data_IF_203267720927
#
_entry.id   IF_203267720927
#
_cell.length_a   1.000
_cell.length_b   1.000
_cell.length_c   1.000
_cell.angle_alpha   90.00
_cell.angle_beta   90.00
_cell.angle_gamma   90.00
#
_symmetry.space_group_name_H-M   'P 1'
#
loop_
_entity.id
_entity.type
_entity.pdbx_description
1 polymer ?
#
# COMPACT_ATOMS: atom_id res chain seq x y z
N UNK A 1 11.50 -21.44 9.43
CA UNK A 1 12.34 -20.89 9.06
C UNK A 1 12.46 -20.07 7.65
N UNK A 2 12.04 -20.79 6.48
CA UNK A 2 11.61 -19.92 5.02
C UNK A 2 10.81 -18.58 5.49
N UNK A 3 9.60 -18.68 6.32
CA UNK A 3 8.64 -17.38 6.67
C UNK A 3 9.49 -16.01 6.94
N UNK A 4 10.14 -16.08 8.11
CA UNK A 4 10.54 -15.33 8.72
C UNK A 4 11.03 -14.14 7.32
N UNK A 5 12.50 -14.58 6.79
CA UNK A 5 12.65 -14.15 5.25
C UNK A 5 11.62 -13.26 4.87
N UNK A 6 10.53 -14.19 4.51
CA UNK A 6 9.74 -13.72 3.68
C UNK A 6 8.69 -12.92 4.07
N UNK A 7 8.45 -12.83 5.37
CA UNK A 7 7.25 -11.73 6.34
C UNK A 7 8.68 -10.31 6.25
N UNK A 8 10.09 -10.54 6.70
CA UNK A 8 10.65 -9.42 6.49
C UNK A 8 10.69 -8.83 4.76
N UNK A 9 10.91 -9.52 3.84
CA UNK A 9 10.90 -8.99 2.43
C UNK A 9 9.90 -8.14 2.74
N UNK A 10 7.71 -9.29 2.67
CA UNK A 10 6.65 -7.86 2.67
C UNK A 10 6.95 -7.02 3.54
N UNK A 11 7.03 -7.09 5.05
CA UNK A 11 7.28 -5.55 5.65
C UNK A 11 7.90 -4.18 4.83
N UNK A 12 9.32 -5.12 4.72
CA UNK A 12 9.85 -3.68 3.87
C UNK A 12 10.17 -3.54 2.44
N UNK A 13 9.47 -4.61 1.80
CA UNK A 13 8.66 -4.09 0.80
C UNK A 13 7.44 -3.09 0.55
N UNK A 14 6.24 -3.25 1.27
CA UNK A 14 5.45 -2.59 1.52
C UNK A 14 5.43 -1.25 2.12
N UNK A 15 6.60 -1.09 2.80
CA UNK A 15 6.98 -0.19 3.22
C UNK A 15 7.75 0.77 2.35
N UNK A 16 8.57 0.35 1.03
CA UNK A 16 8.88 1.08 0.56
C UNK A 16 8.28 1.70 -0.32
N UNK A 17 6.81 0.18 -1.16
CA UNK A 17 6.21 0.28 -2.31
C UNK A 17 5.12 1.74 -1.74
N UNK A 18 4.64 1.68 -0.57
CA UNK A 18 4.08 2.98 -0.02
C UNK A 18 4.77 4.41 -0.50
N UNK A 19 5.50 5.02 0.12
CA UNK A 19 6.93 5.44 -0.09
C UNK A 19 6.97 6.07 -1.46
N UNK A 20 6.98 5.57 -2.58
CA UNK A 20 7.41 5.35 -3.59
C UNK A 20 6.01 6.05 -4.32
N UNK A 21 5.26 5.71 -3.72
CA UNK A 21 3.21 6.14 -4.11
C UNK A 21 3.00 7.79 -3.81
N UNK A 22 4.02 8.10 -2.63
CA UNK A 22 3.87 9.51 -1.78
C UNK A 22 4.49 10.48 -2.53
N UNK A 23 4.29 10.68 -3.97
CA UNK A 23 4.96 11.69 -4.72
C UNK A 23 4.21 12.71 -5.36
N UNK A 24 2.58 12.50 -4.98
CA UNK A 24 1.53 13.76 -5.31
C UNK A 24 0.70 13.34 -3.96
N UNK A 25 -0.26 14.78 -3.91
CA UNK A 25 -0.87 14.99 -3.21
C UNK A 25 -2.54 14.20 -2.74
N UNK A 26 -2.36 13.20 -1.42
CA UNK A 26 -3.40 12.24 -1.05
C UNK A 26 -2.89 11.02 -1.93
N UNK A 27 -2.83 11.26 -3.08
CA UNK A 27 -2.00 9.84 -3.95
C UNK A 27 -1.82 8.17 -2.69
N UNK A 28 -0.82 8.79 -1.91
CA UNK A 28 -0.71 7.18 -1.30
C UNK A 28 -1.44 6.60 -0.06
N UNK A 29 -2.17 7.95 0.65
CA UNK A 29 -3.16 7.85 2.03
C UNK A 29 -4.30 7.41 1.25
N UNK A 30 -4.84 7.57 0.01
CA UNK A 30 -6.15 6.53 -0.27
C UNK A 30 -6.00 5.83 -0.33
N UNK A 31 -4.80 5.08 -0.99
CA UNK A 31 -5.32 3.44 -1.44
C UNK A 31 -4.98 2.63 -0.35
N UNK A 32 -3.98 3.61 1.13
CA UNK A 32 -3.49 2.69 2.15
C UNK A 32 -5.25 2.59 3.24
N UNK A 33 -5.66 3.77 3.26
CA UNK A 33 -7.25 3.82 3.42
C UNK A 33 -7.62 2.42 3.06
N UNK A 34 -8.29 2.33 1.51
CA UNK A 34 -9.02 1.90 0.64
C UNK A 34 -8.48 -0.18 1.30
N UNK A 35 -6.96 -0.53 1.41
CA UNK A 35 -6.67 -1.29 1.69
C UNK A 35 -6.55 -2.08 3.26
N UNK A 36 -6.42 -0.84 3.92
CA UNK A 36 -6.77 -1.05 5.76
C UNK A 36 -8.28 -1.13 5.34
N UNK A 37 -9.09 -0.70 5.14
CA UNK A 37 -10.42 -1.35 5.26
C UNK A 37 -10.93 -2.76 4.33
N UNK A 38 -9.95 -3.43 3.82
CA UNK A 38 -9.76 -4.50 3.20
C UNK A 38 -9.63 -5.35 4.18
N UNK A 39 -8.30 -5.00 4.65
CA UNK A 39 -7.62 -5.89 6.29
C UNK A 39 -8.73 -5.82 7.25
N UNK A 40 -9.50 -5.18 7.78
CA UNK A 40 -10.09 -4.61 8.76
C UNK A 40 -11.24 -5.85 8.83
N UNK A 41 -12.07 -6.36 7.59
CA UNK A 41 -12.72 -7.32 7.33
C UNK A 41 -11.99 -8.53 7.38
N UNK A 42 -11.20 -8.53 6.83
CA UNK A 42 -9.98 -10.06 6.27
C UNK A 42 -10.00 -10.23 7.58
N UNK A 43 -9.10 -9.29 8.23
CA UNK A 43 -8.84 -9.72 9.76
C UNK A 43 -10.43 -10.14 11.05
N UNK A 44 -11.14 -9.64 10.49
CA UNK A 44 -12.17 -10.18 11.21
C UNK A 44 -12.97 -11.22 10.95
N UNK A 45 -12.79 -11.57 9.76
CA UNK A 45 -12.86 -13.50 9.00
C UNK A 45 -12.33 -13.92 9.36
N UNK A 46 -10.87 -13.89 9.12
CA UNK A 46 -10.15 -14.79 9.46
C UNK A 46 -9.86 -14.90 11.76
N UNK A 47 -9.90 -14.23 11.81
CA UNK A 47 -10.16 -14.10 13.59
C UNK A 47 -11.08 -14.56 13.89
N UNK A 48 -12.38 -14.65 13.40
CA UNK A 48 -13.65 -15.25 14.23
C UNK A 48 -13.82 -16.90 13.45
N UNK A 49 -13.79 -17.94 14.51
CA UNK A 49 -13.36 -19.22 14.27
C UNK A 49 -15.10 -19.67 12.98
N UNK A 50 -16.42 -19.06 13.45
CA UNK A 50 -17.59 -19.61 12.98
C UNK A 50 -17.10 -19.49 11.64
N UNK A 51 -17.28 -17.83 10.73
CA UNK A 51 -16.75 -17.42 9.73
C UNK A 51 -15.96 -18.06 8.83
N UNK A 52 -14.41 -18.24 9.63
CA UNK A 52 -13.21 -18.57 8.89
C UNK A 52 -13.93 -20.47 8.85
N UNK A 53 -14.67 -20.92 9.47
CA UNK A 53 -14.77 -22.51 8.87
C UNK A 53 -15.88 -22.19 8.13
N UNK A 54 -16.70 -21.38 7.95
CA UNK A 54 -17.84 -21.43 6.61
C UNK A 54 -17.43 -20.85 5.46
N UNK A 55 -16.49 -20.15 5.25
CA UNK A 55 -15.85 -19.52 4.48
C UNK A 55 -14.36 -20.70 3.98
N UNK A 56 -14.06 -21.60 4.39
CA UNK A 56 -13.03 -22.67 4.30
C UNK A 56 -11.77 -21.77 4.17
N UNK A 57 -11.40 -21.11 5.07
CA UNK A 57 -10.00 -19.99 4.84
C UNK A 57 -9.58 -20.53 6.05
N UNK A 58 -8.36 -20.35 6.50
CA UNK A 58 -7.33 -20.62 7.79
C UNK A 58 -7.94 -19.45 9.13
N UNK A 59 -7.95 -20.22 9.84
CA UNK A 59 -8.61 -19.31 11.39
C UNK A 59 -7.22 -18.73 12.04
N UNK A 60 -7.22 -17.97 12.37
CA UNK A 60 -5.97 -16.99 12.90
C UNK A 60 -6.44 -16.60 14.52
N UNK A 61 -6.39 -17.12 15.30
CA UNK A 61 -6.64 -16.70 16.71
C UNK A 61 -6.02 -15.19 16.60
N UNK A 62 -6.89 -13.95 17.35
CA UNK A 62 -6.78 -13.12 17.84
C UNK A 62 -6.48 -12.00 16.51
N UNK A 63 -6.62 -12.40 15.45
CA UNK A 63 -6.23 -11.41 14.13
C UNK A 63 -7.58 -10.52 14.06
N UNK A 64 -8.84 -10.73 15.03
CA UNK A 64 -9.77 -9.70 14.47
C UNK A 64 -9.82 -8.53 15.39
N UNK A 65 -8.26 -8.61 16.78
CA UNK A 65 -8.19 -7.22 17.11
C UNK A 65 -7.44 -6.18 15.82
N UNK A 66 -6.44 -6.64 14.95
CA UNK A 66 -6.31 -6.21 14.00
C UNK A 66 -7.43 -5.22 12.94
N UNK A 67 -8.39 -5.29 13.25
CA UNK A 67 -9.34 -4.49 13.07
C UNK A 67 -9.65 -3.23 13.67
N UNK A 68 -9.43 -3.17 15.31
CA UNK A 68 -9.23 -2.02 15.66
C UNK A 68 -8.36 -0.83 15.25
N UNK A 69 -6.50 -1.88 14.90
CA UNK A 69 -5.81 -1.16 14.48
C UNK A 69 -6.00 -0.48 13.18
N UNK A 70 -6.70 -1.37 12.45
CA UNK A 70 -7.00 -0.49 10.77
C UNK A 70 -7.94 0.27 10.68
N UNK A 71 -9.01 0.07 11.91
CA UNK A 71 -10.04 1.30 11.97
C UNK A 71 -9.83 2.70 12.92
N UNK A 72 -8.77 2.56 13.50
CA UNK A 72 -8.00 3.63 14.00
C UNK A 72 -7.23 4.41 12.70
N UNK A 73 -6.05 3.50 12.14
CA UNK A 73 -5.61 3.98 10.71
C UNK A 73 -6.09 4.96 9.87
N UNK A 74 -7.63 3.99 9.23
CA UNK A 74 -8.85 4.55 8.29
C UNK A 74 -9.13 5.97 8.44
N UNK A 75 -9.41 5.93 10.41
CA UNK A 75 -9.66 7.49 10.98
C UNK A 75 -8.76 8.45 10.56
N UNK A 76 -7.80 7.80 11.31
CA UNK A 76 -6.02 8.86 11.37
C UNK A 76 -5.81 9.40 9.79
N UNK A 77 -6.15 8.21 8.76
CA UNK A 77 -6.13 8.92 7.23
C UNK A 77 -7.05 9.61 6.68
N UNK A 78 -8.17 9.63 7.02
CA UNK A 78 -9.39 10.60 6.81
C UNK A 78 -9.37 12.07 7.38
N UNK A 79 -8.62 12.05 8.82
CA UNK A 79 -8.07 13.08 9.18
C UNK A 79 -7.31 13.85 8.70
N UNK A 80 -6.15 13.22 8.51
CA UNK A 80 -4.78 13.43 7.19
C UNK A 80 -4.97 13.62 5.75
N UNK A 81 -6.00 13.39 4.72
CA UNK A 81 -6.14 13.31 4.23
C UNK A 81 -7.36 14.91 3.83
N UNK A 82 -8.16 15.30 4.79
CA UNK A 82 -8.37 16.38 4.83
C UNK A 82 -7.33 17.71 4.36
N UNK A 83 -6.39 17.14 4.90
CA UNK A 83 -5.18 18.52 4.75
C UNK A 83 -4.48 18.16 3.57
N UNK A 84 -4.51 16.83 3.28
CA UNK A 84 -3.26 16.37 1.99
C UNK A 84 -3.99 16.06 1.01
N UNK A 85 -5.04 16.16 0.49
CA UNK A 85 -5.99 16.49 -0.82
C UNK A 85 -5.31 17.80 -1.10
N UNK A 86 -5.57 17.38 -2.62
CA UNK A 86 -5.18 18.33 -3.53
C UNK A 86 -5.67 19.56 -3.73
N UNK A 87 -5.43 21.09 -3.19
CA UNK A 87 -3.93 21.28 -3.38
C UNK A 87 -3.66 21.08 -1.63
N UNK A 88 -2.03 19.87 -1.20
CA UNK A 88 -1.92 20.08 0.10
C UNK A 88 -1.04 20.68 0.95
N UNK A 89 -1.85 20.94 2.52
CA UNK A 89 -1.43 22.06 3.41
C UNK A 89 -0.64 21.61 4.02
N UNK A 90 -0.48 19.87 3.78
CA UNK A 90 0.32 19.02 4.77
C UNK A 90 0.66 17.83 4.13
N UNK A 91 1.99 17.27 4.16
CA UNK A 91 2.42 16.37 3.30
C UNK A 91 3.12 15.00 4.69
N UNK A 92 3.07 14.21 4.54
CA UNK A 92 2.96 12.90 4.75
C UNK A 92 4.81 12.81 5.40
N UNK A 93 5.49 12.62 4.09
CA UNK A 93 7.07 12.92 4.06
C UNK A 93 7.38 10.98 4.41
N UNK A 94 8.92 11.10 4.27
CA UNK A 94 9.22 9.63 4.74
C UNK A 94 8.69 8.66 5.85
N UNK A 95 8.86 9.53 6.80
CA UNK A 95 8.32 8.77 7.95
C UNK A 95 7.01 8.43 8.20
N UNK A 96 5.86 8.93 7.56
CA UNK A 96 4.63 8.75 7.67
C UNK A 96 4.33 7.79 6.06
N UNK A 97 4.53 7.46 5.44
CA UNK A 97 4.41 6.37 4.28
C UNK A 97 5.09 5.98 4.25
N UNK A 98 6.91 5.44 5.14
CA UNK A 98 7.17 4.25 5.02
C UNK A 98 6.74 3.28 6.79
N UNK A 99 6.13 4.24 7.72
CA UNK A 99 5.49 3.46 8.59
C UNK A 99 4.12 3.01 8.33
N UNK A 100 3.44 3.91 7.62
CA UNK A 100 1.75 3.24 7.13
C UNK A 100 1.88 2.02 5.94
N UNK A 101 3.14 2.35 5.38
CA UNK A 101 3.85 0.61 3.94
C UNK A 101 3.94 -0.54 5.14
N UNK A 102 4.91 -0.07 6.35
CA UNK A 102 5.13 -1.24 7.15
C UNK A 102 3.89 -1.94 7.82
N UNK A 103 3.08 -0.85 8.27
CA UNK A 103 2.20 -1.23 9.49
C UNK A 103 1.09 -2.34 8.43
N UNK A 104 0.76 -2.24 7.16
CA UNK A 104 -0.08 -2.71 6.29
C UNK A 104 0.59 -4.34 6.04
N UNK A 105 2.44 -4.20 6.17
CA UNK A 105 2.44 -5.26 5.79
C UNK A 105 2.97 -5.97 6.59
N UNK A 106 2.82 -5.70 8.39
CA UNK A 106 2.71 -6.47 9.59
C UNK A 106 1.24 -6.80 9.40
N UNK A 107 0.51 -6.37 9.62
CA UNK A 107 -1.41 -6.94 9.43
C UNK A 107 -1.00 -7.54 8.41
N UNK A 108 -0.65 -7.84 7.07
CA UNK A 108 -1.13 -8.84 6.45
C UNK A 108 -0.42 -9.92 6.68
N UNK A 109 1.07 -10.03 7.49
CA UNK A 109 1.77 -11.24 7.74
C UNK A 109 1.29 -11.37 9.12
N UNK A 110 0.49 -11.07 10.13
CA UNK A 110 0.24 -11.62 10.96
C UNK A 110 -1.91 -12.19 10.75
N UNK A 111 -2.23 -11.60 9.76
CA UNK A 111 -3.38 -12.29 9.32
C UNK A 111 -3.41 -13.52 8.26
N UNK A 112 -1.73 -13.55 8.08
CA UNK A 112 -1.34 -14.64 6.86
C UNK A 112 -2.64 -14.13 5.66
N UNK A 113 -1.97 -13.00 4.71
CA UNK A 113 -2.73 -12.86 3.47
C UNK A 113 -1.88 -11.82 3.21
N UNK A 114 -0.57 -12.53 3.09
CA UNK A 114 0.54 -11.69 2.26
C UNK A 114 0.20 -11.61 0.74
N UNK A 115 -0.21 -12.67 0.15
CA UNK A 115 -1.03 -12.35 -1.58
C UNK A 115 -2.28 -11.12 -1.61
N UNK A 116 -2.86 -11.21 -0.63
CA UNK A 116 -4.07 -10.34 -0.58
C UNK A 116 -3.13 -9.09 -0.69
N UNK A 117 -2.41 -8.43 0.39
CA UNK A 117 -1.68 -7.57 0.34
C UNK A 117 -1.44 -7.30 -1.21
N UNK A 118 -0.21 -8.05 -1.83
CA UNK A 118 -0.09 -7.78 -2.88
C UNK A 118 -1.21 -7.47 -3.93
N UNK A 119 -2.31 -7.73 -4.06
CA UNK A 119 -3.59 -8.03 -4.95
C UNK A 119 -4.28 -6.50 -4.97
N UNK A 120 -4.65 -5.67 -3.56
CA UNK A 120 -5.24 -5.24 -2.75
C UNK A 120 -3.90 -3.95 -2.92
N UNK A 121 -2.66 -3.99 -2.81
CA UNK A 121 -2.24 -2.83 -2.61
C UNK A 121 -1.87 -2.62 -4.51
N UNK A 122 -2.32 -3.25 -5.63
CA UNK A 122 -1.99 -3.26 -6.69
C UNK A 122 -1.59 -1.61 -7.40
N UNK A 123 -1.79 -0.80 -6.69
CA UNK A 123 -1.40 1.04 -7.02
C UNK A 123 0.13 0.86 -6.36
N UNK A 124 0.37 0.30 -5.24
CA UNK A 124 1.98 0.64 -4.75
C UNK A 124 2.96 -0.47 -5.63
N UNK A 125 2.10 -1.51 -6.21
CA UNK A 125 2.88 -2.95 -6.84
C UNK A 125 3.73 -2.04 -7.72
N UNK A 126 2.45 -1.81 -8.59
CA UNK A 126 2.47 -1.32 -9.95
C UNK A 126 3.25 -0.08 -10.01
N UNK A 127 3.63 0.97 -8.86
CA UNK A 127 4.43 2.19 -8.37
C UNK A 127 5.71 1.68 -8.72
N UNK A 128 5.98 0.37 -7.40
CA UNK A 128 7.42 -0.09 -7.59
C UNK A 128 7.84 -0.88 -8.89
N UNK A 129 7.19 -1.36 -9.39
CA UNK A 129 7.28 -2.40 -10.53
C UNK A 129 7.87 -1.18 -11.31
N UNK A 130 7.27 -0.32 -11.54
CA UNK A 130 7.49 0.71 -12.92
C UNK A 130 8.89 1.10 -12.46
N UNK A 131 9.63 1.66 -11.35
CA UNK A 131 11.15 1.81 -10.98
C UNK A 131 11.79 0.72 -10.80
N UNK A 132 11.77 -0.30 -10.81
CA UNK A 132 12.64 -1.85 -11.23
C UNK A 132 12.68 -1.86 -12.36
N UNK A 133 12.01 -1.71 -13.35
CA UNK A 133 11.53 -1.64 -15.15
C UNK A 133 12.25 -0.67 -15.22
N UNK A 134 12.40 0.59 -14.85
CA UNK A 134 13.36 1.94 -15.27
C UNK A 134 14.06 1.43 -15.24
N UNK A 135 14.73 1.55 -13.88
CA UNK A 135 16.54 1.14 -13.44
C UNK A 135 16.69 0.39 -14.05
N UNK A 136 16.46 -0.72 -14.35
CA UNK A 136 17.13 -2.37 -14.71
C UNK A 136 17.04 -1.87 -16.25
N UNK A 137 16.16 -1.32 -16.73
CA UNK A 137 16.29 -0.70 -18.55
C UNK A 137 17.34 0.20 -18.80
N UNK A 138 17.60 1.39 -17.72
CA UNK A 138 18.92 2.12 -18.07
C UNK A 138 20.08 1.64 -17.20
N UNK A 139 19.95 0.58 -16.48
CA UNK A 139 21.31 0.14 -15.84
C UNK A 139 22.02 -1.28 -17.12
N UNK A 140 21.32 -1.59 -17.34
CA UNK A 140 20.88 -2.84 -18.63
C UNK A 140 21.84 -1.93 -19.92
N UNK A 141 20.80 -1.36 -20.75
CA UNK A 141 20.43 -0.95 -21.90
C UNK A 141 20.82 0.47 -21.95
N UNK A 142 21.18 1.50 -21.02
CA UNK A 142 21.15 2.63 -20.85
C UNK A 142 19.84 3.29 -21.65
N UNK A 143 18.64 2.69 -21.44
CA UNK A 143 17.20 3.23 -22.29
C UNK A 143 16.46 3.58 -21.50
N UNK A 144 15.64 4.41 -20.97
CA UNK A 144 14.75 4.71 -20.38
C UNK A 144 13.03 3.96 -20.90
N UNK A 145 12.51 3.17 -20.39
CA UNK A 145 11.34 2.48 -20.45
C UNK A 145 9.85 4.12 -20.38
N UNK A 146 9.96 4.42 -19.22
CA UNK A 146 9.42 5.31 -18.97
C UNK A 146 9.51 6.47 -18.86
N UNK A 147 8.65 7.88 -19.34
CA UNK A 147 9.05 9.22 -19.11
C UNK A 147 9.86 9.55 -18.23
N UNK A 148 9.33 9.43 -16.84
CA UNK A 148 9.66 9.33 -15.69
C UNK A 148 9.04 8.08 -14.78
N UNK A 149 10.18 7.70 -13.62
CA UNK A 149 9.54 6.48 -12.49
C UNK A 149 9.63 7.19 -11.15
N UNK A 150 8.71 7.15 -10.41
CA UNK A 150 7.44 6.28 -11.12
C UNK A 150 5.90 6.78 -11.41
N UNK A 151 5.27 5.16 -11.95
CA UNK A 151 4.67 5.82 -13.01
C UNK A 151 3.86 7.08 -13.02
N UNK A 152 3.31 7.27 -11.94
CA UNK A 152 2.38 8.45 -11.58
C UNK A 152 3.42 9.90 -12.40
N UNK A 153 4.56 10.09 -12.28
CA UNK A 153 5.10 11.01 -12.84
C UNK A 153 5.73 10.79 -14.81
N UNK A 154 5.34 9.75 -15.10
CA UNK A 154 4.91 9.66 -16.46
C UNK A 154 3.85 10.34 -16.91
N UNK A 155 2.80 9.43 -16.63
CA UNK A 155 1.44 10.59 -16.69
C UNK A 155 1.45 11.76 -16.53
N UNK A 156 1.81 12.91 -15.51
CA UNK A 156 2.09 14.00 -15.45
C UNK A 156 2.62 14.66 -16.60
N UNK A 157 4.08 13.97 -16.81
CA UNK A 157 5.00 14.23 -18.07
C UNK A 157 4.34 13.91 -19.37
N UNK A 158 3.42 13.31 -19.19
CA UNK A 158 2.38 12.96 -20.61
C UNK A 158 1.27 14.07 -20.79
N UNK A 159 1.25 15.31 -19.86
CA UNK A 159 0.19 16.33 -19.75
C UNK A 159 -0.98 16.17 -18.62
N UNK A 160 -1.26 15.01 -18.36
CA UNK A 160 -1.88 14.88 -17.22
C UNK A 160 -2.06 15.79 -16.10
N UNK A 161 -3.06 16.52 -15.70
CA UNK A 161 -3.31 17.15 -14.44
C UNK A 161 -3.26 16.55 -13.48
N UNK A 162 -2.56 16.90 -12.42
CA UNK A 162 -2.02 16.13 -11.20
C UNK A 162 -3.88 15.59 -10.46
N UNK A 163 -4.77 16.46 -10.50
CA UNK A 163 -5.64 15.58 -9.82
C UNK A 163 -6.46 14.52 -10.74
N UNK A 164 -5.75 14.56 -12.01
CA UNK A 164 -6.77 13.71 -12.84
C UNK A 164 -5.50 12.28 -12.32
N UNK A 165 -4.46 12.35 -12.34
CA UNK A 165 -3.63 10.86 -11.81
C UNK A 165 -3.85 11.05 -10.19
N UNK A 166 -4.15 11.26 -9.44
CA UNK A 166 -4.38 11.45 -8.23
C UNK A 166 -6.29 10.45 -8.24
N UNK A 167 -7.21 10.65 -9.21
CA UNK A 167 -8.53 10.22 -9.25
C UNK A 167 -8.12 8.79 -9.88
N UNK A 168 -7.40 8.74 -10.73
CA UNK A 168 -7.11 7.40 -11.26
C UNK A 168 -6.34 6.50 -11.32
N UNK A 169 -5.67 6.63 -10.17
CA UNK A 169 -4.70 5.61 -9.26
C UNK A 169 -5.42 5.06 -8.02
#
# INVERSE_FOLDING_TARGET
WFYVPFGILVVVGSSNAVNLTDGLDGLAIGPVMIVSACFVLIAYLVGNHVFANYLQIAFVPGAGELAIFGGALIGAGLGFLWYNGYPAQVFMGDSGSLSLGAALGVVAVIARQELALFLMGGVFVIETISVILQVGSYKLRKKRIFKMAPIHHHFELMGWPEPRVIVRF
#
